data_IF_612359246413
#
_entry.id   IF_612359246413
#
_cell.length_a   1.000
_cell.length_b   1.000
_cell.length_c   1.000
_cell.angle_alpha   90.00
_cell.angle_beta   90.00
_cell.angle_gamma   90.00
#
_symmetry.space_group_name_H-M   'P 1'
#
loop_
_entity.id
_entity.type
_entity.pdbx_description
1 polymer ?
#
# COMPACT_ATOMS: atom_id res chain seq x y z
N UNK A 1 -2.76 11.20 15.69
CA UNK A 1 -3.52 10.13 14.85
C UNK A 1 -3.02 10.61 13.84
N UNK A 2 -2.71 9.35 13.15
CA UNK A 2 -2.80 9.64 11.17
C UNK A 2 -3.43 8.15 11.04
N UNK A 3 -4.77 9.26 10.54
CA UNK A 3 -5.85 7.98 9.99
C UNK A 3 -5.65 8.53 8.51
N UNK A 4 -4.56 9.18 7.54
CA UNK A 4 -4.67 9.41 6.18
C UNK A 4 -3.78 8.42 5.47
N UNK A 5 -3.64 8.27 4.76
CA UNK A 5 -3.00 7.26 3.58
C UNK A 5 -0.78 8.26 3.25
N UNK A 6 -1.35 9.29 3.86
CA UNK A 6 -0.41 10.43 3.80
C UNK A 6 0.31 10.54 4.96
N UNK A 7 1.39 10.98 5.05
CA UNK A 7 2.63 11.57 6.29
C UNK A 7 2.22 12.14 7.11
N UNK A 8 1.08 12.41 6.85
CA UNK A 8 0.41 13.80 7.84
C UNK A 8 0.11 13.23 8.93
N UNK A 9 0.53 14.21 10.66
CA UNK A 9 0.55 13.55 11.88
C UNK A 9 -0.83 14.44 12.20
N UNK A 10 -2.07 14.28 12.63
CA UNK A 10 -2.90 15.06 13.31
C UNK A 10 -2.79 15.06 15.06
N UNK A 11 -2.85 16.09 15.63
CA UNK A 11 -2.53 15.94 17.41
C UNK A 11 -3.66 16.91 17.82
N UNK A 12 -4.14 16.13 18.85
CA UNK A 12 -5.45 17.26 19.38
C UNK A 12 -6.71 16.70 18.90
N UNK A 13 -7.76 16.99 19.84
CA UNK A 13 -8.95 16.23 19.55
C UNK A 13 -9.72 17.58 18.27
N UNK A 14 -9.16 18.59 18.13
CA UNK A 14 -9.76 19.65 16.80
C UNK A 14 -8.97 18.68 15.65
N UNK A 15 -7.98 19.12 15.28
CA UNK A 15 -7.45 18.30 14.24
C UNK A 15 -7.89 16.89 13.82
N UNK A 16 -7.65 15.98 15.02
CA UNK A 16 -8.36 14.61 14.60
C UNK A 16 -9.92 14.84 14.17
N UNK A 17 -11.09 15.28 14.90
CA UNK A 17 -12.08 15.98 14.39
C UNK A 17 -12.12 16.58 13.15
N UNK A 18 -11.54 17.52 12.68
CA UNK A 18 -11.20 17.87 11.03
C UNK A 18 -11.06 16.65 10.06
N UNK A 19 -9.72 16.32 10.52
CA UNK A 19 -9.47 15.26 9.23
C UNK A 19 -10.64 14.39 9.04
N UNK A 20 -10.89 13.49 10.37
CA UNK A 20 -11.98 12.53 10.18
C UNK A 20 -13.48 12.93 9.55
N UNK A 21 -13.94 14.08 9.86
CA UNK A 21 -14.98 15.26 9.36
C UNK A 21 -14.62 15.63 7.64
N UNK A 22 -13.33 15.21 7.24
CA UNK A 22 -13.25 15.53 5.80
C UNK A 22 -13.45 14.02 5.17
N UNK A 23 -12.76 12.86 5.63
CA UNK A 23 -12.70 11.90 5.42
C UNK A 23 -13.49 10.99 5.43
N UNK A 24 -13.93 10.90 6.57
CA UNK A 24 -14.99 9.40 6.87
C UNK A 24 -15.94 9.28 5.84
N UNK A 25 -16.43 10.12 5.21
CA UNK A 25 -17.63 9.82 4.32
C UNK A 25 -17.11 9.12 2.84
N UNK A 26 -15.54 9.31 2.40
CA UNK A 26 -15.09 8.69 1.64
C UNK A 26 -14.61 7.46 1.86
N UNK A 27 -13.75 7.25 2.92
CA UNK A 27 -12.89 6.17 3.46
C UNK A 27 -13.51 5.42 4.12
N UNK A 28 -14.56 5.81 4.26
CA UNK A 28 -15.56 4.18 5.30
C UNK A 28 -15.28 3.44 6.10
N UNK A 29 -14.33 3.69 6.78
CA UNK A 29 -13.52 2.19 7.42
C UNK A 29 -14.73 1.68 8.29
N UNK A 30 -14.53 0.55 8.21
CA UNK A 30 -15.36 -1.01 9.00
C UNK A 30 -14.16 -2.15 9.21
N UNK A 31 -15.04 -2.94 10.08
CA UNK A 31 -14.42 -4.26 10.20
C UNK A 31 -13.24 -4.23 11.41
N UNK A 32 -13.34 -3.24 12.00
CA UNK A 32 -12.04 -2.96 13.08
C UNK A 32 -11.90 -4.51 13.87
N UNK A 33 -10.87 -5.02 13.86
CA UNK A 33 -10.27 -6.14 14.76
C UNK A 33 -9.03 -5.97 15.47
N UNK A 34 -8.71 -6.76 16.36
CA UNK A 34 -7.57 -6.78 16.66
C UNK A 34 -7.03 -8.05 15.73
N UNK A 35 -5.57 -7.62 15.31
CA UNK A 35 -5.28 -8.71 14.58
C UNK A 35 -4.96 -9.69 14.53
N UNK A 36 -5.06 -10.90 14.02
CA UNK A 36 -5.02 -12.22 14.07
C UNK A 36 -3.69 -12.90 14.30
N UNK A 37 -3.42 -13.41 15.74
CA UNK A 37 -1.96 -13.87 15.73
C UNK A 37 -1.03 -13.10 16.57
N UNK A 38 -1.36 -11.36 17.11
CA UNK A 38 -1.05 -10.29 17.88
C UNK A 38 -1.58 -9.77 19.03
N UNK A 39 -1.51 -10.58 20.31
CA UNK A 39 -2.65 -10.36 21.53
C UNK A 39 -2.32 -8.90 21.80
N UNK A 40 -3.43 -8.41 22.04
CA UNK A 40 -3.46 -7.16 22.75
C UNK A 40 -2.34 -7.62 24.11
N UNK A 41 -1.46 -6.42 24.37
CA UNK A 41 -0.14 -5.94 25.64
C UNK A 41 -0.53 -4.89 25.94
N UNK A 42 -0.41 -5.18 27.75
CA UNK A 42 -0.16 -3.81 28.70
C UNK A 42 0.70 -4.21 29.47
N UNK A 43 1.46 -2.72 29.35
CA UNK A 43 2.63 -2.43 29.63
C UNK A 43 2.99 -1.06 30.26
N UNK A 44 3.51 -0.87 31.68
CA UNK A 44 3.10 0.40 32.16
C UNK A 44 1.92 1.55 32.23
N UNK A 45 0.33 0.67 32.09
CA UNK A 45 -0.70 1.46 31.97
C UNK A 45 -0.95 1.63 30.24
N UNK A 46 -0.43 1.23 29.68
CA UNK A 46 -0.43 1.28 28.75
C UNK A 46 -1.20 0.02 27.54
N UNK A 47 -2.40 0.23 27.08
CA UNK A 47 -2.47 -1.02 25.94
C UNK A 47 -2.53 -0.72 24.87
N UNK A 48 -1.51 -1.92 24.13
CA UNK A 48 -0.78 -1.59 22.92
C UNK A 48 -1.73 -2.92 22.01
N UNK A 49 -2.24 -2.76 21.10
CA UNK A 49 -2.80 -3.92 19.86
C UNK A 49 -2.65 -3.31 18.43
N UNK A 50 -2.16 -4.19 17.86
CA UNK A 50 -2.18 -4.41 16.49
C UNK A 50 -3.42 -4.58 15.61
N UNK A 51 -4.26 -4.03 14.88
CA UNK A 51 -5.46 -3.84 14.59
C UNK A 51 -5.76 -3.75 13.01
N UNK A 52 -6.80 -4.68 12.67
CA UNK A 52 -6.56 -4.77 10.91
C UNK A 52 -8.11 -3.93 10.84
N UNK A 53 -8.49 -3.31 9.38
CA UNK A 53 -9.58 -2.65 9.55
C UNK A 53 -9.76 -2.59 7.66
N UNK A 54 -11.12 -2.66 6.90
CA UNK A 54 -11.10 -2.35 5.86
C UNK A 54 -11.77 -1.17 5.76
N UNK A 55 -11.59 -0.26 4.50
CA UNK A 55 -12.42 0.85 3.87
C UNK A 55 -13.09 0.57 2.68
N UNK A 56 -13.76 1.83 1.93
CA UNK A 56 -14.09 1.07 0.63
C UNK A 56 -13.52 0.50 -0.72
N UNK A 57 -11.86 1.10 -0.54
CA UNK A 57 -11.04 0.32 -1.82
C UNK A 57 -9.82 -0.43 -1.03
N UNK A 58 -9.80 -0.13 0.12
CA UNK A 58 -8.60 -1.11 1.05
C UNK A 58 -8.89 -2.20 2.00
N UNK A 59 -8.02 -2.72 2.26
CA UNK A 59 -7.27 -3.25 3.52
C UNK A 59 -6.62 -2.18 4.12
N UNK A 60 -6.63 -2.53 5.92
CA UNK A 60 -5.44 -1.67 6.72
C UNK A 60 -5.29 -2.05 8.03
N UNK A 61 -3.94 -1.75 8.19
CA UNK A 61 -3.25 -2.45 9.23
C UNK A 61 -3.26 -1.29 9.96
N UNK A 62 -2.90 -1.45 11.32
CA UNK A 62 -2.56 -0.48 12.24
C UNK A 62 -1.79 -0.40 13.91
N UNK A 63 -1.70 0.09 14.42
CA UNK A 63 -0.99 0.17 15.74
C UNK A 63 -2.20 0.82 16.66
N UNK A 64 -2.78 0.78 17.84
CA UNK A 64 -4.04 1.42 18.60
C UNK A 64 -2.84 1.14 20.16
N UNK A 65 -2.47 2.64 20.77
CA UNK A 65 -2.15 2.51 21.99
C UNK A 65 -3.12 3.13 23.20
N UNK A 66 -3.58 2.86 23.78
CA UNK A 66 -4.85 3.22 25.13
C UNK A 66 -4.12 3.25 26.10
N UNK A 67 -4.39 4.60 26.90
CA UNK A 67 -4.34 4.78 27.91
C UNK A 67 -5.38 5.64 28.58
N UNK A 68 -5.48 4.80 29.71
CA UNK A 68 -6.84 4.87 30.46
C UNK A 68 -8.16 4.57 29.92
N UNK A 69 -8.05 3.61 28.89
CA UNK A 69 -9.28 3.43 28.28
C UNK A 69 -9.39 4.18 27.12
N UNK A 70 -8.78 5.44 27.05
CA UNK A 70 -8.85 6.21 25.82
C UNK A 70 -7.28 6.33 24.63
N UNK A 71 -7.72 6.60 23.51
CA UNK A 71 -6.85 5.96 22.50
C UNK A 71 -5.71 7.75 22.58
N UNK A 72 -4.51 7.20 23.24
CA UNK A 72 -3.23 8.05 23.07
C UNK A 72 -2.49 7.93 21.58
N UNK A 73 -2.43 6.92 20.72
CA UNK A 73 -2.07 7.07 19.61
C UNK A 73 -2.54 6.17 18.66
N UNK A 74 -3.07 6.48 17.33
CA UNK A 74 -3.34 5.52 16.10
C UNK A 74 -2.52 4.98 14.97
N UNK A 75 -2.17 4.85 14.59
CA UNK A 75 -1.24 4.11 13.43
C UNK A 75 -2.16 3.62 12.65
N UNK A 76 -2.23 4.16 11.28
CA UNK A 76 -2.95 3.34 10.37
C UNK A 76 -1.99 3.57 8.65
N UNK A 77 -2.52 1.89 8.58
CA UNK A 77 -1.84 1.72 6.74
C UNK A 77 -2.62 1.14 5.97
N UNK A 78 -2.16 1.41 4.95
CA UNK A 78 -3.08 0.55 3.36
C UNK A 78 -1.78 -0.44 3.71
N UNK A 79 -2.51 -1.58 3.50
CA UNK A 79 -1.67 -2.68 2.96
C UNK A 79 -2.10 -3.57 1.84
N UNK A 80 -3.38 -2.93 1.22
CA UNK A 80 -3.81 -3.68 0.29
C UNK A 80 -4.57 -3.25 -0.73
N UNK A 81 -5.06 -2.70 -1.69
CA UNK A 81 -6.14 -2.81 -2.66
C UNK A 81 -6.74 -3.18 -2.90
N UNK A 82 -8.19 -3.43 -2.87
CA UNK A 82 -9.48 -4.37 -2.38
C UNK A 82 -9.48 -4.49 -4.66
N UNK A 83 -9.50 -5.94 -5.38
CA UNK A 83 -9.57 -5.89 -6.28
C UNK A 83 -8.25 -5.44 -7.10
N UNK A 84 -7.10 -5.12 -7.00
CA UNK A 84 -5.57 -4.72 -6.90
C UNK A 84 -4.86 -5.65 -5.98
N UNK A 85 -5.26 -6.81 -5.48
CA UNK A 85 -4.68 -7.46 -4.92
C UNK A 85 -2.93 -8.32 -5.37
N UNK A 86 -2.07 -8.47 -4.50
CA UNK A 86 -0.54 -8.81 -5.55
C UNK A 86 -0.90 -10.02 -5.14
N UNK A 87 -0.55 -10.70 -6.61
CA UNK A 87 -0.28 -11.89 -6.82
C UNK A 87 0.64 -12.61 -5.95
N UNK A 88 0.50 -13.87 -5.12
CA UNK A 88 1.28 -14.21 -3.94
C UNK A 88 1.89 -15.87 -4.56
N UNK A 89 2.51 -16.27 -4.04
CA UNK A 89 2.79 -17.33 -4.24
C UNK A 89 3.36 -18.03 -5.70
N UNK A 90 2.17 -19.30 -6.02
CA UNK A 90 2.34 -19.55 -7.30
C UNK A 90 1.77 -18.74 -8.36
N UNK A 91 1.17 -17.69 -7.93
CA UNK A 91 0.32 -17.25 -8.99
C UNK A 91 1.06 -15.80 -9.09
N UNK A 92 2.41 -15.64 -8.37
CA UNK A 92 2.93 -14.62 -8.93
C UNK A 92 3.63 -14.27 -10.16
N UNK A 93 3.64 -13.11 -10.60
CA UNK A 93 3.98 -13.35 -11.71
C UNK A 93 5.92 -13.97 -12.48
N UNK A 94 6.12 -14.29 -13.01
CA UNK A 94 7.55 -14.99 -13.55
C UNK A 94 8.01 -13.88 -14.25
N UNK A 95 9.67 -13.64 -13.75
CA UNK A 95 10.31 -12.38 -14.18
C UNK A 95 9.66 -12.45 -16.05
N UNK A 96 11.12 -12.61 -16.68
CA UNK A 96 11.53 -12.96 -17.69
C UNK A 96 10.91 -14.07 -17.98
N UNK A 97 10.22 -14.41 -19.33
CA UNK A 97 9.99 -15.98 -20.03
C UNK A 97 11.18 -16.37 -20.46
N UNK A 98 11.83 -17.12 -19.74
CA UNK A 98 12.73 -18.26 -19.98
C UNK A 98 12.60 -19.46 -20.76
N UNK A 99 13.60 -19.50 -22.20
CA UNK A 99 13.46 -20.49 -23.12
C UNK A 99 13.78 -20.46 -24.20
N UNK A 100 14.66 -21.24 -24.57
CA UNK A 100 15.70 -21.73 -26.35
C UNK A 100 14.56 -21.40 -27.04
N UNK A 101 13.93 -20.37 -27.76
CA UNK A 101 13.29 -19.89 -28.99
C UNK A 101 13.94 -19.89 -29.90
N UNK A 102 14.29 -20.25 -31.34
CA UNK A 102 14.92 -20.00 -32.63
C UNK A 102 14.38 -18.51 -33.16
N UNK A 103 13.38 -17.47 -32.64
CA UNK A 103 12.84 -16.31 -33.36
C UNK A 103 12.15 -15.73 -32.28
N UNK A 104 13.14 -15.40 -30.52
CA UNK A 104 12.64 -14.87 -29.65
C UNK A 104 13.52 -13.57 -30.21
N UNK A 105 12.97 -12.26 -29.90
CA UNK A 105 13.56 -10.82 -30.04
C UNK A 105 14.92 -10.80 -28.86
N UNK A 106 15.70 -10.12 -29.23
CA UNK A 106 16.98 -9.78 -28.33
C UNK A 106 15.98 -9.31 -27.66
N UNK A 107 16.45 -8.77 -26.19
CA UNK A 107 16.49 -7.65 -25.21
C UNK A 107 16.21 -6.49 -25.53
N UNK A 108 17.52 -6.03 -26.24
CA UNK A 108 17.84 -4.73 -27.34
C UNK A 108 16.37 -4.36 -28.34
N UNK A 109 16.05 -5.76 -29.17
CA UNK A 109 14.86 -5.46 -29.87
C UNK A 109 13.58 -4.86 -29.37
N UNK A 110 13.50 -5.87 -28.30
CA UNK A 110 11.74 -5.77 -27.29
C UNK A 110 12.14 -4.06 -26.74
N UNK A 111 13.48 -3.44 -26.11
CA UNK A 111 13.81 -2.44 -25.93
C UNK A 111 13.27 -1.26 -26.72
N UNK A 112 13.72 -1.44 -27.89
CA UNK A 112 13.46 -0.73 -28.91
C UNK A 112 12.50 -0.61 -29.44
N UNK A 113 11.69 -1.86 -29.56
CA UNK A 113 10.20 -1.55 -29.73
C UNK A 113 9.19 -0.90 -28.94
N UNK A 114 9.28 -1.11 -27.31
CA UNK A 114 8.74 -0.16 -26.07
C UNK A 114 8.96 1.20 -26.33
N UNK A 115 10.30 1.54 -26.86
CA UNK A 115 10.50 2.60 -27.03
C UNK A 115 10.02 3.95 -27.95
N UNK A 116 9.38 3.23 -29.18
CA UNK A 116 8.56 3.29 -30.28
C UNK A 116 7.48 3.74 -29.94
N UNK A 117 7.10 2.70 -29.45
CA UNK A 117 5.55 2.34 -28.83
C UNK A 117 5.41 3.62 -28.04
N UNK A 118 5.65 3.62 -26.31
CA UNK A 118 5.25 4.30 -25.25
C UNK A 118 5.84 5.77 -25.87
N UNK A 119 4.19 6.54 -25.03
CA UNK A 119 4.23 7.66 -25.39
C UNK A 119 3.68 8.18 -26.76
N UNK A 120 3.48 6.93 -27.94
CA UNK A 120 2.86 7.48 -28.95
C UNK A 120 1.71 6.35 -29.13
N UNK A 121 1.79 5.20 -29.75
CA UNK A 121 0.61 4.22 -29.81
C UNK A 121 0.14 4.06 -27.99
N UNK A 122 0.89 3.81 -27.14
CA UNK A 122 0.44 3.03 -25.56
C UNK A 122 1.42 4.57 -24.95
N UNK A 123 0.11 4.48 -24.00
CA UNK A 123 0.56 5.71 -23.10
C UNK A 123 0.65 4.88 -21.83
N UNK A 124 1.69 5.37 -21.09
CA UNK A 124 2.21 4.82 -19.87
C UNK A 124 1.09 5.08 -18.48
N UNK A 125 0.94 4.51 -17.84
CA UNK A 125 0.16 4.25 -16.98
C UNK A 125 0.83 5.47 -15.38
N UNK A 126 2.10 5.36 -15.49
CA UNK A 126 3.28 5.42 -14.26
C UNK A 126 4.11 5.94 -15.19
N UNK A 127 4.53 7.65 -14.69
CA UNK A 127 6.00 7.96 -15.19
C UNK A 127 6.66 8.20 -14.31
N UNK A 128 8.09 7.66 -14.17
CA UNK A 128 9.25 7.95 -12.91
C UNK A 128 10.02 7.92 -13.35
N UNK A 129 10.02 9.25 -12.49
CA UNK A 129 11.55 10.64 -12.64
C UNK A 129 12.48 10.09 -11.47
N UNK A 130 13.21 9.66 -11.98
CA UNK A 130 14.63 8.63 -11.40
C UNK A 130 15.17 7.30 -11.21
N UNK A 131 16.27 6.92 -11.83
CA UNK A 131 16.60 5.57 -12.07
C UNK A 131 17.62 5.34 -10.83
N UNK A 132 17.42 6.13 -9.55
CA UNK A 132 17.77 5.52 -8.34
C UNK A 132 17.73 4.61 -8.14
N UNK A 133 17.56 4.04 -6.81
CA UNK A 133 16.94 2.45 -5.89
C UNK A 133 15.76 2.56 -5.99
N UNK A 134 15.29 3.58 -5.32
CA UNK A 134 13.75 3.96 -5.04
C UNK A 134 12.91 3.81 -6.67
N UNK A 135 13.44 4.35 -7.56
CA UNK A 135 13.00 4.57 -9.36
C UNK A 135 12.64 2.97 -9.46
N UNK A 136 13.67 2.29 -9.47
CA UNK A 136 13.82 0.75 -10.03
C UNK A 136 13.43 0.04 -9.21
N UNK A 137 12.98 0.23 -8.22
CA UNK A 137 12.25 -0.47 -7.06
C UNK A 137 11.10 -0.23 -7.37
N UNK A 138 10.26 0.74 -7.37
CA UNK A 138 8.95 1.10 -7.64
C UNK A 138 8.45 0.53 -9.32
N UNK A 139 9.50 0.57 -10.39
CA UNK A 139 9.14 0.45 -11.60
C UNK A 139 8.89 -1.52 -11.47
N UNK A 140 10.13 -2.05 -10.95
CA UNK A 140 9.94 -3.21 -10.76
C UNK A 140 8.64 -4.04 -9.98
N UNK A 141 8.18 -2.99 -8.49
CA UNK A 141 7.09 -3.54 -8.34
C UNK A 141 5.24 -3.24 -9.23
N UNK A 142 5.73 -2.12 -9.69
CA UNK A 142 4.51 -1.61 -10.76
C UNK A 142 4.14 -2.79 -12.07
N UNK A 143 5.27 -3.62 -12.52
CA UNK A 143 5.45 -4.48 -13.33
C UNK A 143 4.96 -5.87 -12.99
N UNK A 144 4.56 -5.68 -11.57
CA UNK A 144 4.08 -6.91 -10.56
C UNK A 144 2.58 -7.20 -10.54
N UNK A 145 2.23 -5.76 -10.44
CA UNK A 145 1.22 -5.72 -10.22
C UNK A 145 -0.06 -6.08 -11.40
#
# INVERSE_FOLDING_TARGET
VTFTWNLHTSEGKDQIAAMLGAQLATTRPLGWKVAEGEPASEDGGVTTAWIEFETAVARGYGLVRLVNGKIWTLLTTMVELKGHEEHKGFNRPLGAKHGAGKNRPSWQEEREAELRELGYGTQPYVLIIGGGQGGIALGARLRQL
#
